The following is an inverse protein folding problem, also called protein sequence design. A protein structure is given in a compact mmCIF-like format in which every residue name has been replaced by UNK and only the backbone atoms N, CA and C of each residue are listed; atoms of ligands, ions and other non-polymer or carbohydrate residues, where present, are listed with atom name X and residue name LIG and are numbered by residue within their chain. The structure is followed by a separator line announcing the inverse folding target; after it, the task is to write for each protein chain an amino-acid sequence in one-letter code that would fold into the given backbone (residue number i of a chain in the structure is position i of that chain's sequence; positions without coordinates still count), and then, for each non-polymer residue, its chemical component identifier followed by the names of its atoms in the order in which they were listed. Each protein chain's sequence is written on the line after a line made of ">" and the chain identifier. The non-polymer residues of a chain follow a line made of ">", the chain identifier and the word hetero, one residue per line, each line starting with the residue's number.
data_IF_474565502062
#
_entry.id   IF_474565502062
#
_cell.length_a   1.000
_cell.length_b   1.000
_cell.length_c   1.000
_cell.angle_alpha   90.00
_cell.angle_beta   90.00
_cell.angle_gamma   90.00
#
_symmetry.space_group_name_H-M   'P 1'
#
loop_
_entity.id
_entity.type
_entity.pdbx_description
1 polymer ?
#
# COMPACT_ATOMS: atom_id res chain seq x y z
N UNK A 1 4.57 20.04 -1.95
CA UNK A 1 3.80 19.35 -0.73
C UNK A 1 3.07 18.28 -0.33
N UNK A 2 1.04 18.54 -1.07
CA UNK A 2 0.24 18.09 -1.07
C UNK A 2 0.85 16.43 -1.36
N UNK A 3 1.58 16.37 -2.08
CA UNK A 3 1.03 14.77 -3.06
C UNK A 3 2.13 13.61 -1.47
N UNK A 4 2.64 14.06 -0.46
CA UNK A 4 3.10 12.81 0.37
C UNK A 4 2.07 12.71 1.19
N UNK A 5 0.71 13.71 2.10
CA UNK A 5 0.25 13.57 3.07
C UNK A 5 -1.08 12.71 2.42
N UNK A 6 -1.31 12.28 1.60
CA UNK A 6 -2.68 10.69 1.44
C UNK A 6 -2.22 9.32 0.98
N UNK A 7 -0.50 9.52 0.44
CA UNK A 7 -0.30 8.23 0.11
C UNK A 7 0.25 7.71 1.25
N UNK A 8 0.58 7.79 2.63
CA UNK A 8 0.30 6.24 3.49
C UNK A 8 -0.97 5.91 3.99
N UNK A 9 -1.99 7.15 3.68
CA UNK A 9 -3.60 6.20 4.33
C UNK A 9 -3.95 5.35 3.07
N UNK A 10 -3.71 6.52 1.80
CA UNK A 10 -4.20 5.08 0.93
C UNK A 10 -3.81 3.83 0.43
N UNK A 11 -1.99 3.41 0.99
CA UNK A 11 -1.23 2.41 1.15
C UNK A 11 -1.71 1.40 2.63
N UNK A 12 -2.24 2.25 2.99
CA UNK A 12 -2.50 1.82 4.38
C UNK A 12 -4.10 1.00 4.10
N UNK A 13 -5.24 1.77 3.39
CA UNK A 13 -6.31 1.20 2.76
C UNK A 13 -5.99 0.20 2.36
N UNK A 14 -5.54 -0.03 0.92
CA UNK A 14 -5.19 -0.67 0.03
C UNK A 14 -4.82 -2.30 0.24
N UNK A 15 -3.53 -2.10 1.31
CA UNK A 15 -3.24 -3.09 1.86
C UNK A 15 -4.30 -3.75 3.36
N UNK A 16 -5.16 -3.39 3.82
CA UNK A 16 -6.24 -3.53 4.59
C UNK A 16 -7.29 -4.45 3.32
N UNK A 17 -7.64 -3.91 2.78
CA UNK A 17 -8.42 -4.33 1.44
C UNK A 17 -8.36 -5.46 1.06
N UNK A 18 -7.03 -5.77 0.79
CA UNK A 18 -6.20 -7.12 -0.22
C UNK A 18 -6.10 -7.91 0.95
N UNK A 19 -5.72 -7.44 2.28
CA UNK A 19 -6.07 -8.78 3.40
C UNK A 19 -7.32 -9.17 3.84
N UNK A 20 -7.71 -8.40 3.52
CA UNK A 20 -9.74 -8.63 3.64
C UNK A 20 -9.83 -10.00 2.24
N UNK A 21 -9.37 -9.45 1.31
CA UNK A 21 -9.86 -10.77 0.37
C UNK A 21 -8.93 -11.69 0.07
N UNK A 22 -7.33 -11.48 0.76
CA UNK A 22 -6.63 -12.76 1.03
C UNK A 22 -7.15 -13.80 1.88
N UNK A 23 -7.58 -12.90 2.91
CA UNK A 23 -8.33 -13.65 4.35
C UNK A 23 -9.27 -14.13 3.48
N UNK A 24 -10.63 -13.87 3.22
CA UNK A 24 -11.40 -14.64 2.23
C UNK A 24 -11.26 -15.99 1.16
N UNK A 25 -10.18 -15.44 0.29
CA UNK A 25 -9.79 -16.37 -0.75
C UNK A 25 -9.11 -17.84 0.30
N UNK A 26 -8.64 -17.37 1.38
CA UNK A 26 -7.72 -18.72 2.25
C UNK A 26 -8.81 -19.28 3.16
N UNK A 27 -9.56 -18.99 3.41
CA UNK A 27 -11.20 -19.24 4.16
C UNK A 27 -11.55 -20.12 3.03
N UNK A 28 -12.14 -19.79 2.38
CA UNK A 28 -12.75 -20.15 0.83
C UNK A 28 -11.65 -21.92 -0.02
N UNK A 29 -10.42 -21.28 0.42
CA UNK A 29 -9.45 -22.88 -0.37
C UNK A 29 -10.03 -24.31 0.46
N UNK A 30 -9.91 -23.67 2.07
CA UNK A 30 -10.76 -24.83 2.90
C UNK A 30 -11.96 -25.23 3.11
N UNK A 31 -12.89 -24.23 2.51
CA UNK A 31 -14.55 -24.37 2.74
C UNK A 31 -14.88 -24.15 1.34
N UNK A 32 -14.72 -24.46 0.28
CA UNK A 32 -15.24 -24.60 -0.86
C UNK A 32 -16.62 -24.05 -0.93
N UNK A 33 -17.69 -24.42 -0.30
CA UNK A 33 -19.25 -24.10 -0.21
C UNK A 33 -19.26 -22.45 0.34
N UNK A 34 -17.87 -21.65 0.57
CA UNK A 34 -18.30 -20.08 1.53
C UNK A 34 -17.61 -19.42 0.08
N UNK A 35 -17.50 -20.09 -0.77
CA UNK A 35 -16.47 -19.34 -2.37
C UNK A 35 -18.23 -18.52 -2.80
N UNK A 36 -18.68 -17.62 -3.23
CA UNK A 36 -19.39 -16.61 -3.76
C UNK A 36 -18.52 -16.05 -5.06
N UNK A 37 -18.73 -16.59 -6.38
CA UNK A 37 -18.45 -16.80 -7.75
C UNK A 37 -19.16 -17.17 -8.74
N UNK A 38 -19.16 -15.83 -9.43
CA UNK A 38 -20.25 -16.58 -10.96
C UNK A 38 -19.49 -17.46 -11.54
N UNK A 39 -20.16 -18.07 -12.09
CA UNK A 39 -19.48 -19.28 -12.92
C UNK A 39 -20.03 -19.22 -14.13
N UNK A 40 -18.66 -18.99 -15.23
CA UNK A 40 -19.47 -19.15 -16.70
C UNK A 40 -18.15 -19.81 -17.70
N UNK A 41 -18.51 -19.51 -18.96
CA UNK A 41 -17.03 -20.50 -20.02
C UNK A 41 -15.74 -19.48 -19.57
N UNK A 42 -15.33 -18.34 -19.12
CA UNK A 42 -14.74 -17.73 -18.35
C UNK A 42 -14.35 -17.45 -17.66
N UNK A 43 -15.23 -17.58 -16.82
CA UNK A 43 -15.28 -16.82 -14.96
C UNK A 43 -15.72 -18.48 -14.18
N UNK A 44 -14.22 -18.94 -13.85
CA UNK A 44 -14.14 -20.15 -12.84
C UNK A 44 -13.50 -20.08 -11.52
N UNK A 45 -13.95 -19.05 -10.73
CA UNK A 45 -13.15 -19.69 -9.10
C UNK A 45 -12.53 -20.46 -8.91
N UNK A 46 -13.53 -21.61 -8.79
CA UNK A 46 -13.29 -22.82 -8.25
C UNK A 46 -12.22 -23.63 -8.73
N UNK A 47 -12.16 -23.38 -10.10
CA UNK A 47 -11.16 -24.01 -11.40
C UNK A 47 -9.95 -23.54 -11.16
N UNK A 48 -9.92 -22.03 -10.67
CA UNK A 48 -8.62 -21.21 -10.24
C UNK A 48 -7.98 -21.26 -8.69
N UNK A 49 -9.02 -21.63 -7.81
CA UNK A 49 -8.77 -22.14 -6.77
C UNK A 49 -8.36 -23.21 -6.24
N UNK A 50 -8.35 -24.38 -6.91
CA UNK A 50 -8.11 -25.46 -6.85
C UNK A 50 -7.31 -26.09 -7.54
N UNK A 51 -6.87 -25.22 -8.85
CA UNK A 51 -5.85 -25.87 -9.55
C UNK A 51 -4.73 -26.15 -8.86
N UNK A 52 -3.89 -26.96 -9.45
CA UNK A 52 -2.35 -27.25 -8.90
C UNK A 52 -1.36 -26.32 -8.68
N UNK A 53 -1.56 -25.00 -9.51
CA UNK A 53 -1.05 -23.84 -9.78
C UNK A 53 -1.43 -22.79 -8.21
N UNK A 54 -2.27 -23.22 -7.83
CA UNK A 54 -2.82 -22.41 -6.55
C UNK A 54 -2.29 -22.80 -5.13
N UNK A 55 -1.72 -24.03 -5.43
CA UNK A 55 -0.10 -24.46 -4.31
C UNK A 55 0.99 -23.97 -4.96
N UNK A 56 2.24 -23.12 -4.62
CA UNK A 56 3.22 -23.39 -4.24
C UNK A 56 3.72 -23.91 -2.93
N UNK A 57 5.21 -24.90 -3.24
CA UNK A 57 5.38 -25.88 -2.60
C UNK A 57 4.25 -26.30 -1.26
N UNK A 58 3.58 -26.86 -1.63
CA UNK A 58 2.18 -27.26 -0.86
C UNK A 58 1.26 -26.29 0.35
N UNK A 59 1.69 -24.89 -0.49
CA UNK A 59 1.30 -23.87 0.39
C UNK A 59 0.30 -23.39 -0.40
N UNK A 60 -1.12 -23.01 0.06
CA UNK A 60 -1.61 -21.99 -1.01
C UNK A 60 -1.63 -20.99 -1.30
N UNK A 61 -1.58 -20.43 -2.25
CA UNK A 61 -1.42 -18.83 -2.90
C UNK A 61 -2.10 -17.77 -2.21
N UNK A 62 -3.65 -18.07 -1.48
CA UNK A 62 -4.08 -16.90 -1.34
C UNK A 62 -3.35 -16.82 0.60
N UNK A 63 -2.48 -17.86 0.71
CA UNK A 63 -1.73 -17.89 2.59
C UNK A 63 -0.30 -17.08 1.73
N UNK A 64 0.30 -17.10 1.50
CA UNK A 64 1.33 -16.40 0.52
C UNK A 64 0.72 -14.60 0.62
N UNK A 65 -0.48 -14.54 0.13
CA UNK A 65 -1.16 -13.30 -0.20
C UNK A 65 -1.28 -12.78 1.62
N UNK A 66 -1.96 -13.11 1.99
CA UNK A 66 -1.72 -12.93 4.13
C UNK A 66 -0.44 -12.96 4.38
N UNK A 67 0.86 -13.56 4.34
CA UNK A 67 1.92 -13.24 4.15
C UNK A 67 2.57 -11.98 3.74
N UNK A 68 2.20 -11.57 2.86
CA UNK A 68 2.24 -10.19 2.08
C UNK A 68 1.91 -9.22 2.72
N UNK A 69 0.46 -9.03 2.56
CA UNK A 69 -0.24 -7.91 2.96
C UNK A 69 -0.04 -7.69 4.78
N UNK A 70 0.11 -8.95 5.94
CA UNK A 70 0.30 -8.18 7.43
C UNK A 70 1.92 -7.68 7.48
N UNK A 71 2.58 -7.88 6.47
CA UNK A 71 4.05 -6.96 6.94
C UNK A 71 3.86 -5.75 6.36
N UNK A 72 3.63 -5.94 4.79
CA UNK A 72 2.67 -4.48 4.03
C UNK A 72 2.18 -3.09 5.08
N UNK A 73 1.25 -4.00 5.48
CA UNK A 73 -0.05 -3.19 6.32
C UNK A 73 1.44 -2.55 7.51
N UNK A 74 1.93 -3.38 8.54
CA UNK A 74 2.59 -2.57 9.10
C UNK A 74 3.94 -1.49 8.37
N UNK A 75 4.44 -2.04 7.12
CA UNK A 75 5.58 -0.78 7.01
C UNK A 75 4.83 0.47 6.24
N UNK A 76 3.31 0.61 5.99
CA UNK A 76 2.40 1.32 5.31
C UNK A 76 1.75 1.78 6.54
N UNK A 77 1.83 1.47 7.83
CA UNK A 77 1.74 2.95 8.70
C UNK A 77 2.11 3.90 8.75
N UNK A 78 0.91 4.99 9.25
CA UNK A 78 1.68 6.27 9.07
C UNK A 78 2.68 6.54 9.60
N UNK A 79 3.40 6.29 10.99
CA UNK A 79 4.78 6.41 11.73
C UNK A 79 6.14 5.68 10.66
N UNK A 80 5.74 4.79 9.99
CA UNK A 80 6.39 4.41 8.84
C UNK A 80 7.29 5.10 7.82
N UNK A 81 6.01 5.82 7.54
CA UNK A 81 5.96 6.83 6.80
C UNK A 81 7.29 7.83 6.61
N UNK A 82 6.91 8.33 8.23
CA UNK A 82 7.72 9.73 8.74
C UNK A 82 8.63 9.19 9.33
N UNK A 83 9.48 7.74 9.22
CA UNK A 83 10.83 7.08 9.55
C UNK A 83 11.96 7.56 8.89
N UNK A 84 12.94 8.40 9.52
CA UNK A 84 14.47 8.60 8.67
C UNK A 84 15.05 7.22 8.10
N UNK A 85 14.70 5.97 8.92
CA UNK A 85 15.02 5.22 8.15
C UNK A 85 15.04 4.29 6.81
N UNK A 86 16.08 4.90 5.63
CA UNK A 86 15.91 4.76 4.59
C UNK A 86 15.46 3.16 4.18
N UNK A 87 15.87 1.83 4.86
CA UNK A 87 15.92 0.70 5.46
C UNK A 87 14.34 0.06 5.19
N UNK A 88 13.43 0.91 5.69
CA UNK A 88 11.73 0.40 5.95
C UNK A 88 11.24 1.23 4.34
N UNK A 89 11.89 2.02 3.87
CA UNK A 89 10.99 2.44 2.62
C UNK A 89 11.81 1.56 1.88
N UNK A 90 13.16 0.82 1.82
CA UNK A 90 13.58 -0.03 0.84
C UNK A 90 12.85 -1.65 0.92
N UNK A 91 12.57 -1.23 2.11
CA UNK A 91 11.77 -3.02 2.37
C UNK A 91 10.38 -2.90 1.89
N UNK A 92 9.75 -2.36 2.13
CA UNK A 92 8.47 -1.36 1.55
C UNK A 92 8.52 -1.56 -0.13
N UNK A 93 9.10 -1.34 -0.45
CA UNK A 93 9.36 -0.97 -2.04
C UNK A 93 10.15 -2.84 -2.58
N UNK A 94 10.74 -3.49 -1.91
CA UNK A 94 11.33 -4.34 -1.94
C UNK A 94 10.37 -5.70 -2.26
N UNK A 95 9.44 -5.48 -1.16
CA UNK A 95 8.18 -6.17 -1.05
C UNK A 95 7.06 -6.17 -1.94
N UNK A 96 6.97 -4.64 -2.49
CA UNK A 96 5.66 -4.29 -3.51
C UNK A 96 6.82 -5.05 -4.62
N UNK A 97 7.31 -4.92 -5.24
CA UNK A 97 7.85 -5.52 -6.35
C UNK A 97 7.89 -7.13 -6.33
N UNK A 98 8.18 -7.71 -5.37
CA UNK A 98 8.16 -9.10 -4.91
C UNK A 98 6.71 -9.60 -5.33
N UNK A 99 5.39 -8.69 -4.92
CA UNK A 99 4.04 -8.59 -4.81
C UNK A 99 4.02 -9.02 -6.49
N UNK A 100 4.55 -7.70 -7.25
CA UNK A 100 4.02 -7.66 -8.68
C UNK A 100 5.02 -8.83 -9.49
N UNK A 101 6.24 -9.10 -9.21
CA UNK A 101 7.13 -10.81 -9.26
C UNK A 101 5.70 -11.93 -9.11
N UNK A 102 5.12 -12.07 -8.39
CA UNK A 102 4.21 -12.81 -8.07
C UNK A 102 2.68 -12.64 -8.90
N UNK A 103 2.29 -11.53 -8.82
CA UNK A 103 0.80 -11.73 -9.54
C UNK A 103 1.08 -11.63 -11.41
N UNK A 104 2.30 -11.29 -11.74
CA UNK A 104 3.01 -11.69 -13.06
C UNK A 104 2.74 -13.07 -13.08
N UNK A 105 3.24 -13.84 -12.51
CA UNK A 105 3.01 -15.41 -11.88
C UNK A 105 1.65 -16.02 -12.29
N UNK A 106 1.06 -15.75 -11.59
CA UNK A 106 -0.63 -15.89 -11.34
C UNK A 106 -1.36 -15.71 -12.54
N UNK A 107 -0.93 -14.34 -13.18
CA UNK A 107 -1.94 -14.03 -14.29
C UNK A 107 -1.44 -14.67 -15.50
N UNK A 108 -0.35 -14.99 -15.59
CA UNK A 108 0.02 -15.96 -16.04
C UNK A 108 -0.51 -17.66 -16.50
N UNK A 109 -0.02 -17.97 -15.26
CA UNK A 109 -1.10 -19.61 -14.77
C UNK A 109 -2.78 -19.33 -14.77
N UNK A 110 -3.59 -18.27 -14.46
CA UNK A 110 -4.98 -18.06 -15.19
C UNK A 110 -5.31 -18.33 -17.08
N UNK A 111 -3.86 -17.15 -17.18
CA UNK A 111 -4.25 -17.36 -18.77
C UNK A 111 -3.89 -18.51 -19.53
N UNK A 112 -3.14 -19.13 -19.55
CA UNK A 112 -2.33 -19.71 -19.81
C UNK A 112 -2.52 -21.04 -19.55
N UNK A 113 -2.42 -21.38 -18.70
CA UNK A 113 -2.39 -22.86 -17.61
C UNK A 113 -4.28 -23.47 -18.11
N UNK A 114 -4.41 -22.24 -16.74
CA UNK A 114 -5.48 -23.24 -16.59
C UNK A 114 -6.95 -22.27 -17.34
N UNK A 115 -6.32 -21.66 -17.68
CA UNK A 115 -8.08 -20.67 -19.24
C UNK A 115 -9.14 -20.44 -18.67
N UNK A 116 -8.80 -20.05 -17.13
CA UNK A 116 -9.85 -19.48 -16.24
C UNK A 116 -9.68 -17.85 -15.49
N UNK A 117 -10.69 -17.66 -15.22
CA UNK A 117 -9.68 -16.12 -14.62
C UNK A 117 -11.03 -15.81 -13.53
N UNK A 118 -10.26 -15.99 -12.00
CA UNK A 118 -10.54 -15.54 -10.79
C UNK A 118 -11.29 -14.40 -10.85
N UNK A 119 -12.17 -13.77 -10.61
CA UNK A 119 -12.51 -12.14 -9.80
C UNK A 119 -12.40 -12.14 -8.59
N UNK A 120 -11.83 -12.74 -7.49
CA UNK A 120 -11.42 -12.07 -6.48
C UNK A 120 -9.70 -12.02 -6.14
N UNK A 121 -8.87 -13.27 -7.04
CA UNK A 121 -7.78 -13.12 -7.46
C UNK A 121 -7.56 -12.02 -8.47
N UNK A 122 -8.22 -11.40 -8.99
CA UNK A 122 -7.69 -10.59 -10.47
C UNK A 122 -8.29 -8.86 -9.91
N UNK A 123 -8.52 -9.11 -8.36
CA UNK A 123 -8.91 -7.76 -7.71
C UNK A 123 -7.61 -7.65 -6.73
N UNK A 124 -7.56 -9.03 -5.85
CA UNK A 124 -5.99 -8.83 -5.48
C UNK A 124 -5.05 -8.22 -5.92
N UNK A 125 -4.67 -8.70 -7.68
CA UNK A 125 -3.94 -8.29 -8.45
C UNK A 125 -3.95 -6.81 -8.80
N UNK A 126 -5.45 -6.20 -8.95
CA UNK A 126 -5.01 -4.74 -8.95
C UNK A 126 -4.86 -4.06 -8.14
N UNK A 127 -5.22 -4.70 -6.59
CA UNK A 127 -4.87 -4.09 -5.47
C UNK A 127 -3.32 -3.81 -5.18
N UNK A 128 -2.57 -5.31 -5.34
CA UNK A 128 -1.11 -5.13 -5.48
C UNK A 128 -0.44 -4.10 -6.65
N UNK A 129 -0.64 -4.36 -7.67
CA UNK A 129 -0.26 -3.44 -9.12
C UNK A 129 -0.30 -1.93 -8.13
N UNK A 130 -1.46 -1.68 -8.00
CA UNK A 130 -1.78 0.10 -7.62
C UNK A 130 -1.32 0.40 -6.49
N UNK A 131 -1.16 -0.73 -5.31
CA UNK A 131 -0.28 -0.19 -4.36
C UNK A 131 1.16 -0.44 -4.78
N UNK A 132 2.11 -0.93 -5.53
CA UNK A 132 3.68 -1.29 -6.02
C UNK A 132 3.20 0.48 -6.89
N UNK A 133 2.32 0.90 -7.48
CA UNK A 133 2.70 2.57 -8.45
C UNK A 133 2.89 3.13 -7.38
N UNK A 134 1.69 3.26 -6.44
CA UNK A 134 1.86 4.62 -5.40
C UNK A 134 2.87 4.38 -4.67
N UNK A 135 3.70 3.48 -3.93
CA UNK A 135 5.04 3.09 -3.34
C UNK A 135 6.38 3.18 -4.69
N UNK A 136 6.36 3.05 -5.67
CA UNK A 136 7.44 3.48 -6.50
C UNK A 136 7.06 4.94 -6.71
N UNK A 137 6.03 5.47 -7.21
CA UNK A 137 5.79 6.87 -7.04
C UNK A 137 6.63 7.75 -5.36
N UNK A 138 6.64 6.87 -4.64
CA UNK A 138 6.78 7.98 -3.42
C UNK A 138 8.46 7.45 -3.51
N UNK A 139 8.87 6.51 -3.71
CA UNK A 139 9.87 6.24 -3.40
C UNK A 139 11.16 7.09 -3.84
N UNK A 140 11.17 7.92 -4.66
CA UNK A 140 12.73 8.56 -5.18
C UNK A 140 12.33 10.31 -3.80
N UNK A 141 11.02 10.23 -3.94
CA UNK A 141 11.21 11.53 -3.02
C UNK A 141 11.56 10.61 -1.72
N UNK A 142 11.30 10.04 -1.23
CA UNK A 142 11.41 9.29 0.42
C UNK A 142 12.60 8.42 0.94
N UNK A 143 13.53 8.37 -0.55
CA UNK A 143 14.84 7.70 -0.50
C UNK A 143 15.83 8.82 -0.57
N UNK A 144 15.73 10.63 -1.37
CA UNK A 144 16.48 11.26 -1.34
C UNK A 144 17.24 11.61 -0.25
N UNK A 145 18.68 12.31 0.09
CA UNK A 145 19.24 12.77 1.03
C UNK A 145 18.80 13.88 1.36
N UNK A 146 18.45 13.42 3.17
CA UNK A 146 17.52 14.65 3.86
C UNK A 146 16.04 14.84 3.97
N UNK A 147 15.27 13.74 3.49
CA UNK A 147 13.94 13.56 3.43
C UNK A 147 13.42 13.60 4.88
N UNK A 148 14.41 13.19 6.34
CA UNK A 148 13.71 13.05 7.69
C UNK A 148 14.25 14.65 7.97
N UNK A 149 15.17 15.15 7.47
CA UNK A 149 15.52 16.80 8.30
C UNK A 149 14.78 17.46 7.62
N UNK A 150 13.83 17.20 7.02
CA UNK A 150 12.98 18.80 6.33
C UNK A 150 11.73 19.00 6.74
N UNK A 151 11.23 17.94 7.58
CA UNK A 151 9.98 17.51 8.32
C UNK A 151 10.43 18.27 9.95
N UNK A 152 11.44 18.33 10.29
CA UNK A 152 11.54 18.76 11.92
C UNK A 152 11.94 20.42 11.68
N UNK A 153 12.37 21.18 10.26
CA UNK A 153 12.53 22.48 10.18
C UNK A 153 11.37 23.27 9.87
N UNK A 154 10.07 22.51 9.85
CA UNK A 154 8.59 23.25 9.30
C UNK A 154 8.01 24.11 10.54
N UNK A 155 7.96 23.04 11.37
CA UNK A 155 7.18 23.15 12.48
C UNK A 155 7.40 24.65 13.48
N UNK A 156 8.67 25.08 13.34
CA UNK A 156 9.43 26.11 14.28
C UNK A 156 8.83 27.52 13.50
N UNK A 157 8.44 27.90 12.57
CA UNK A 157 7.92 28.79 12.18
C UNK A 157 6.65 29.55 12.19
N UNK A 158 6.34 28.70 12.86
CA UNK A 158 4.27 29.35 13.06
C UNK A 158 4.39 29.87 14.38
N UNK A 159 4.89 29.93 15.43
CA UNK A 159 4.69 30.85 16.64
C UNK A 159 5.59 32.09 16.82
N UNK A 160 5.67 32.79 15.64
CA UNK A 160 5.84 34.17 15.58
C UNK A 160 5.02 35.18 16.01
N UNK A 161 4.19 35.68 17.44
CA UNK A 161 3.60 36.61 17.64
C UNK A 161 3.98 37.67 17.27
N UNK A 162 3.41 38.38 16.25
CA UNK A 162 4.10 39.78 16.35
C UNK A 162 2.87 40.67 17.32
N UNK A 163 3.29 40.93 18.73
CA UNK A 163 3.27 41.75 19.23
C UNK A 163 4.11 43.01 19.17
N UNK A 164 3.87 43.94 18.00
CA UNK A 164 4.57 45.32 17.71
C UNK A 164 3.55 46.33 18.10
N UNK A 165 3.73 46.36 19.51
CA UNK A 165 3.87 47.41 20.24
C UNK A 165 4.20 48.96 19.33
N UNK A 166 2.83 49.44 18.68
CA UNK A 166 3.02 50.97 17.79
C UNK A 166 3.16 51.90 19.05
N UNK A 167 4.16 52.17 19.85
CA UNK A 167 4.36 53.30 21.18
C UNK A 167 4.32 54.40 20.20
N UNK A 168 2.93 55.17 19.84
CA UNK A 168 2.96 56.26 19.58
C UNK A 168 3.51 57.59 20.54
N UNK A 169 4.05 57.87 19.77
CA UNK A 169 5.47 59.23 20.17
C UNK A 169 4.23 60.58 20.03
N UNK A 170 4.01 61.54 21.33
CA UNK A 170 3.51 63.04 21.32
C UNK A 170 4.34 64.04 20.75
N UNK A 171 3.58 64.11 19.18
CA UNK A 171 4.40 65.71 18.69
C UNK A 171 4.49 66.85 19.86
N UNK A 172 5.30 66.70 20.41
CA UNK A 172 5.85 68.35 21.16
C UNK A 172 5.28 69.58 20.13
N UNK A 173 4.79 70.33 20.68
CA UNK A 173 4.22 71.84 19.91
C UNK A 173 4.87 72.75 20.89
N UNK A 174 5.44 73.47 19.93
CA UNK A 174 6.43 74.72 20.52
C UNK A 174 6.25 75.82 19.48
N UNK A 175 5.35 76.29 19.87
CA UNK A 175 5.56 77.77 18.84
C UNK A 175 5.27 78.51 17.35
#
# INVERSE_FOLDING_TARGET
>A
MTRLRWQPLTTLVLSLIGLGVATYLTVTHFDKHALACVTNATFNCEEVTTSPQSEIFGIPVAMLGLAFFVPMIALCLPPAWRTPHRWVHLARLLLSITGVGMILYLIYAELFVIKAICLWCSSVHIITFVLFVVIATASPVVLAPGYGERDEDGDEDEDGDGDGDEELEPADETV
#
